data_IF_158103658217
#
_entry.id   IF_158103658217
#
_cell.length_a   1.000
_cell.length_b   1.000
_cell.length_c   1.000
_cell.angle_alpha   90.00
_cell.angle_beta   90.00
_cell.angle_gamma   90.00
#
_symmetry.space_group_name_H-M   'P 1'
#
loop_
_entity.id
_entity.type
_entity.pdbx_description
1 polymer ?
#
# COMPACT_ATOMS: atom_id res chain seq x y z
N UNK A 1 20.45 7.86 25.60
CA UNK A 1 19.32 7.55 26.54
C UNK A 1 17.66 7.05 25.85
N UNK A 2 17.70 5.78 25.76
CA UNK A 2 16.54 5.61 25.09
C UNK A 2 15.69 6.12 25.79
N UNK A 3 14.20 7.11 25.84
CA UNK A 3 13.28 7.84 26.99
C UNK A 3 12.00 6.43 26.23
N UNK A 4 11.58 6.60 27.56
CA UNK A 4 11.32 5.49 28.07
C UNK A 4 9.44 5.75 27.46
N UNK A 5 8.32 4.73 27.59
CA UNK A 5 6.93 5.05 27.20
C UNK A 5 6.49 6.40 27.78
N UNK A 6 6.50 6.56 28.91
CA UNK A 6 6.13 7.51 30.22
C UNK A 6 6.59 9.13 29.53
N UNK A 7 7.58 9.34 28.85
CA UNK A 7 8.33 10.67 28.22
C UNK A 7 7.47 10.97 27.09
N UNK A 8 6.51 10.44 26.61
CA UNK A 8 5.17 10.92 25.27
C UNK A 8 4.10 11.21 25.72
N UNK A 9 3.54 10.46 27.13
CA UNK A 9 2.47 10.36 27.34
C UNK A 9 1.30 11.71 27.31
N UNK A 10 1.64 13.24 27.35
CA UNK A 10 1.49 14.33 27.12
C UNK A 10 1.34 14.61 25.55
N UNK A 11 1.98 14.23 24.81
CA UNK A 11 1.93 14.47 23.40
C UNK A 11 1.35 13.15 22.48
N UNK A 12 1.44 12.45 23.18
CA UNK A 12 0.26 11.44 22.42
C UNK A 12 -1.69 12.13 22.96
N UNK A 13 -1.35 11.98 23.62
CA UNK A 13 -2.97 13.13 24.30
C UNK A 13 -2.96 14.23 23.13
N UNK A 14 -2.40 15.27 23.35
CA UNK A 14 -2.44 16.77 22.25
C UNK A 14 -3.01 16.02 21.08
N UNK A 15 -1.69 15.25 20.08
CA UNK A 15 -2.09 14.28 18.94
C UNK A 15 -3.59 13.69 18.95
N UNK A 16 -3.73 13.09 20.03
CA UNK A 16 -5.64 12.80 19.81
C UNK A 16 -6.72 13.19 20.35
N UNK A 17 -6.14 14.89 20.02
CA UNK A 17 -7.31 15.85 20.62
C UNK A 17 -6.94 16.89 18.80
N UNK A 18 -5.74 16.79 18.13
CA UNK A 18 -5.63 17.90 17.27
C UNK A 18 -6.64 17.74 16.00
N UNK A 19 -7.64 18.67 15.64
CA UNK A 19 -8.49 18.81 15.14
C UNK A 19 -8.75 18.01 13.83
N UNK A 20 -9.74 17.19 13.15
CA UNK A 20 -9.23 17.06 12.02
C UNK A 20 -9.42 17.95 10.72
N UNK A 21 -10.21 19.21 11.02
CA UNK A 21 -10.12 20.11 9.95
C UNK A 21 -9.14 21.11 10.18
N UNK A 22 -8.26 21.28 11.29
CA UNK A 22 -7.07 21.89 11.40
C UNK A 22 -5.71 21.04 10.64
N UNK A 23 -5.93 19.43 10.48
CA UNK A 23 -5.14 18.71 9.64
C UNK A 23 -5.13 18.93 8.35
N UNK A 24 -6.71 18.95 7.62
CA UNK A 24 -6.97 18.90 6.58
C UNK A 24 -6.93 20.28 5.69
N UNK A 25 -7.00 21.81 6.48
CA UNK A 25 -6.83 22.99 6.52
C UNK A 25 -5.43 23.73 6.12
N UNK A 26 -5.10 23.05 7.42
CA UNK A 26 -3.63 23.31 7.42
C UNK A 26 -2.58 22.60 7.42
N UNK A 27 -2.77 21.74 6.18
CA UNK A 27 -2.38 20.78 5.45
C UNK A 27 -1.49 21.59 4.08
N UNK A 28 -0.12 21.65 4.06
CA UNK A 28 0.78 21.96 3.17
C UNK A 28 1.86 20.98 2.78
N UNK A 29 2.29 21.98 1.51
CA UNK A 29 3.71 20.63 0.79
C UNK A 29 5.35 21.85 1.65
N UNK A 30 5.29 21.24 3.06
CA UNK A 30 6.66 21.85 3.04
C UNK A 30 7.80 21.17 3.26
N UNK A 31 8.62 21.61 1.84
CA UNK A 31 9.72 20.62 1.13
C UNK A 31 10.96 21.48 1.53
N UNK A 32 10.66 22.28 2.58
CA UNK A 32 12.30 22.77 2.94
C UNK A 32 12.29 22.57 4.56
N UNK A 33 13.24 21.79 4.24
CA UNK A 33 13.84 21.27 6.03
C UNK A 33 15.06 21.37 6.64
N UNK A 34 15.55 21.07 7.77
CA UNK A 34 16.78 21.45 8.41
C UNK A 34 17.58 20.51 7.68
N UNK A 35 18.88 21.37 7.61
CA UNK A 35 19.91 20.84 6.53
C UNK A 35 19.75 21.02 5.16
N UNK A 36 18.69 21.47 4.98
CA UNK A 36 18.71 21.39 2.86
C UNK A 36 18.80 23.05 2.41
N UNK A 37 19.13 22.83 1.04
CA UNK A 37 19.66 23.91 0.35
C UNK A 37 19.17 23.53 -0.83
N UNK A 38 18.91 25.17 -1.24
CA UNK A 38 18.18 25.77 -2.58
C UNK A 38 19.71 26.01 -3.18
N UNK A 39 20.05 25.67 -4.20
CA UNK A 39 21.82 25.92 -4.15
C UNK A 39 20.86 27.29 -5.10
N UNK A 40 20.35 27.72 -6.10
CA UNK A 40 20.07 28.91 -6.81
C UNK A 40 18.30 29.58 -6.72
N UNK A 41 18.39 31.01 -7.18
CA UNK A 41 17.00 31.33 -7.64
C UNK A 41 16.35 32.15 -6.45
N UNK A 42 15.78 32.71 -6.49
CA UNK A 42 14.55 33.83 -5.59
C UNK A 42 14.17 32.82 -4.23
N UNK A 43 13.81 31.83 -4.02
CA UNK A 43 14.55 30.88 -2.87
C UNK A 43 15.58 30.44 -2.66
N UNK A 44 16.80 30.80 -3.06
CA UNK A 44 18.34 30.17 -2.91
C UNK A 44 18.36 30.88 -0.85
N UNK A 45 18.42 29.48 -0.72
CA UNK A 45 18.59 29.54 0.98
C UNK A 45 19.35 27.89 1.68
N UNK A 46 20.44 28.14 2.58
CA UNK A 46 21.57 26.71 3.06
C UNK A 46 20.54 27.45 4.32
N UNK A 47 19.89 25.76 5.06
CA UNK A 47 20.21 25.53 6.87
C UNK A 47 20.82 26.15 7.45
N UNK A 48 20.65 26.74 8.75
CA UNK A 48 21.62 26.65 9.26
C UNK A 48 21.69 25.35 10.46
N UNK A 49 20.91 25.05 10.42
CA UNK A 49 20.46 23.76 11.49
C UNK A 49 21.38 22.24 10.24
N UNK A 50 21.88 21.48 11.41
CA UNK A 50 21.91 20.34 11.04
C UNK A 50 20.88 19.53 10.25
N UNK A 51 20.87 18.36 9.54
CA UNK A 51 19.66 17.61 9.33
C UNK A 51 19.38 16.76 10.74
N UNK A 52 18.13 16.69 11.17
CA UNK A 52 17.91 16.17 11.94
C UNK A 52 16.59 14.87 11.59
N UNK A 53 16.90 13.50 11.73
CA UNK A 53 16.85 12.19 11.39
C UNK A 53 15.22 12.29 12.31
N UNK A 54 13.91 11.79 11.81
CA UNK A 54 12.77 11.63 12.89
C UNK A 54 13.32 10.66 13.55
N UNK A 55 12.48 11.15 14.91
CA UNK A 55 12.57 9.78 16.09
C UNK A 55 11.82 8.33 15.89
N UNK A 56 11.81 7.84 16.45
CA UNK A 56 11.55 5.95 16.55
C UNK A 56 10.06 6.48 16.89
N UNK A 57 9.47 7.37 17.58
CA UNK A 57 7.86 7.38 17.80
C UNK A 57 7.48 8.04 16.70
N UNK A 58 7.70 9.37 16.62
CA UNK A 58 7.87 10.20 14.85
C UNK A 58 7.60 8.95 13.67
N UNK A 59 8.28 7.91 13.30
CA UNK A 59 8.34 7.48 12.43
C UNK A 59 6.97 6.01 12.79
N UNK A 60 7.00 5.44 13.77
CA UNK A 60 6.27 4.74 13.96
C UNK A 60 4.66 5.23 14.44
N UNK A 61 4.68 6.58 14.60
CA UNK A 61 3.51 7.24 14.50
C UNK A 61 3.05 7.40 12.82
N UNK A 62 4.07 7.29 12.40
CA UNK A 62 3.71 7.90 10.43
C UNK A 62 3.34 6.36 9.81
N UNK A 63 4.24 5.44 10.00
CA UNK A 63 3.70 4.27 9.77
C UNK A 63 2.19 3.68 10.44
N UNK A 64 1.79 3.80 11.79
CA UNK A 64 0.29 3.22 12.04
C UNK A 64 -0.52 4.22 10.93
N UNK A 65 -0.28 5.49 10.36
CA UNK A 65 -1.39 6.55 10.16
C UNK A 65 -1.44 5.72 8.79
N UNK A 66 0.10 5.45 7.68
CA UNK A 66 -0.20 5.22 6.01
C UNK A 66 -0.30 3.65 6.29
N UNK A 67 0.13 2.92 7.15
CA UNK A 67 0.00 1.17 7.02
C UNK A 67 -1.28 0.90 8.10
N UNK A 68 -1.78 1.51 8.86
CA UNK A 68 -2.40 1.93 10.30
C UNK A 68 -4.09 0.18 10.11
N UNK A 69 -4.36 0.10 11.13
CA UNK A 69 -5.34 -1.13 11.28
C UNK A 69 -6.00 -0.74 11.69
N UNK A 70 -7.57 -0.37 11.56
CA UNK A 70 -8.66 0.06 12.23
C UNK A 70 -9.52 -1.19 12.80
N UNK A 71 -9.48 -2.44 12.62
CA UNK A 71 -10.15 -3.68 13.28
C UNK A 71 -10.70 -4.37 11.98
N UNK A 72 -11.84 -5.09 12.25
CA UNK A 72 -12.21 -5.70 11.27
C UNK A 72 -13.24 -4.82 10.01
N UNK A 73 -12.62 -5.27 8.60
CA UNK A 73 -13.87 -4.39 7.79
C UNK A 73 -15.26 -5.54 7.91
N UNK A 74 -16.10 -4.13 7.29
CA UNK A 74 -17.45 -4.57 7.28
C UNK A 74 -18.28 -5.46 6.09
N UNK A 75 -16.97 -5.16 5.09
CA UNK A 75 -17.86 -6.24 3.62
C UNK A 75 -18.43 -5.26 3.35
N UNK A 76 -18.88 -6.26 1.82
CA UNK A 76 -19.96 -5.66 0.82
C UNK A 76 -20.84 -6.39 1.40
N UNK A 77 -22.47 -6.24 1.73
CA UNK A 77 -23.59 -6.25 2.56
C UNK A 77 -24.50 -7.30 1.49
N UNK A 78 -24.24 -7.22 0.04
CA UNK A 78 -24.97 -7.42 -0.63
C UNK A 78 -24.49 -7.62 -2.45
N UNK A 79 -25.16 -8.30 -2.94
CA UNK A 79 -24.49 -8.43 -4.61
C UNK A 79 -25.69 -9.25 -5.43
N UNK A 80 -26.46 -8.79 -6.46
CA UNK A 80 -27.14 -9.47 -7.29
C UNK A 80 -26.48 -10.47 -8.16
N UNK A 81 -24.82 -10.28 -8.27
CA UNK A 81 -24.51 -11.48 -9.20
C UNK A 81 -24.53 -13.11 -8.73
N UNK A 82 -24.78 -13.05 -7.37
CA UNK A 82 -24.84 -14.62 -6.71
C UNK A 82 -26.44 -14.83 -6.38
N UNK A 83 -26.25 -16.43 -5.97
CA UNK A 83 -27.66 -17.37 -5.71
C UNK A 83 -28.48 -16.49 -4.74
N UNK A 84 -29.75 -16.44 -4.85
CA UNK A 84 -30.53 -15.61 -4.04
C UNK A 84 -29.91 -16.17 -2.57
N UNK A 85 -30.46 -15.30 -1.27
CA UNK A 85 -30.58 -15.46 -0.22
C UNK A 85 -29.29 -15.71 0.06
N UNK A 86 -28.23 -15.85 -0.77
CA UNK A 86 -26.30 -15.74 0.07
C UNK A 86 -25.91 -14.53 -0.13
N UNK A 87 -24.58 -14.07 0.94
CA UNK A 87 -23.88 -13.02 1.23
C UNK A 87 -22.74 -12.62 -0.23
N UNK A 88 -22.35 -11.13 -0.27
CA UNK A 88 -21.33 -11.16 -1.14
C UNK A 88 -19.81 -12.05 -0.65
N UNK A 89 -19.40 -12.25 -1.63
CA UNK A 89 -18.34 -13.33 -1.53
C UNK A 89 -16.94 -11.98 -1.82
N UNK A 90 -16.96 -11.04 -1.82
CA UNK A 90 -15.58 -10.36 -2.87
C UNK A 90 -14.66 -9.92 -1.74
N UNK A 91 -14.85 -9.77 -0.36
CA UNK A 91 -13.79 -9.81 0.68
C UNK A 91 -12.74 -10.63 0.82
N UNK A 92 -11.48 -9.88 0.21
CA UNK A 92 -10.59 -10.92 0.24
C UNK A 92 -9.43 -10.91 1.83
N UNK A 93 -9.70 -10.24 2.90
CA UNK A 93 -9.03 -9.70 3.65
C UNK A 93 -9.65 -9.13 4.92
N UNK A 94 -10.37 -10.15 6.13
CA UNK A 94 -11.01 -9.77 7.20
C UNK A 94 -10.56 -7.87 8.04
N UNK A 95 -9.15 -7.98 7.80
CA UNK A 95 -8.35 -6.79 8.66
C UNK A 95 -9.03 -5.69 8.20
N UNK A 96 -9.34 -4.51 8.61
CA UNK A 96 -9.77 -3.21 8.07
C UNK A 96 -8.50 -1.88 8.28
N UNK A 97 -8.44 -1.27 7.56
CA UNK A 97 -7.32 -0.40 7.21
C UNK A 97 -7.57 0.91 7.85
N UNK A 98 -6.49 2.07 8.23
CA UNK A 98 -6.79 3.42 8.38
C UNK A 98 -7.46 4.05 6.57
N UNK A 99 -7.09 3.61 5.30
CA UNK A 99 -6.98 3.70 3.98
C UNK A 99 -8.16 2.63 3.49
N UNK A 100 -9.23 3.26 2.31
CA UNK A 100 -10.21 2.09 1.89
C UNK A 100 -9.45 1.41 0.63
N UNK A 101 -10.08 -0.04 0.58
CA UNK A 101 -9.20 -1.01 -0.57
C UNK A 101 -10.94 -1.48 -1.34
N UNK A 102 -10.47 -1.50 -2.52
CA UNK A 102 -11.30 -2.40 -3.43
C UNK A 102 -11.76 -3.51 -2.91
N UNK A 103 -12.99 -3.95 -2.63
CA UNK A 103 -13.50 -5.15 -1.97
C UNK A 103 -12.75 -5.49 -0.91
N UNK A 104 -12.09 -4.70 0.21
CA UNK A 104 -11.25 -5.06 1.21
C UNK A 104 -10.03 -6.03 0.38
N UNK A 105 -9.30 -5.86 -0.84
CA UNK A 105 -8.12 -6.91 -1.42
C UNK A 105 -7.15 -6.78 0.06
N UNK A 106 -6.95 -5.31 0.15
CA UNK A 106 -6.01 -4.70 1.26
C UNK A 106 -4.50 -5.42 1.17
N UNK A 107 -4.33 -5.70 -0.24
CA UNK A 107 -2.54 -5.97 -0.54
C UNK A 107 -1.57 -5.38 -0.51
N UNK A 108 -1.71 -4.32 0.49
CA UNK A 108 -0.77 -3.04 0.79
C UNK A 108 0.43 -3.28 1.88
N UNK A 109 1.71 -2.94 1.50
CA UNK A 109 2.49 -2.84 2.47
C UNK A 109 3.16 -1.56 2.47
N UNK A 110 3.62 -0.85 3.60
CA UNK A 110 4.46 0.27 3.37
C UNK A 110 6.06 -0.38 3.61
N UNK A 111 6.97 0.16 2.66
CA UNK A 111 8.43 0.68 2.82
C UNK A 111 8.91 1.82 2.79
N UNK A 112 9.50 1.89 3.92
CA UNK A 112 10.34 2.88 4.77
C UNK A 112 11.93 3.16 4.67
N UNK A 113 12.61 4.30 4.11
CA UNK A 113 13.62 4.78 4.10
C UNK A 113 14.28 5.54 4.55
N UNK A 114 14.66 5.92 5.59
CA UNK A 114 14.97 7.17 6.59
C UNK A 114 16.84 6.83 6.75
N UNK A 115 17.58 7.46 7.51
CA UNK A 115 19.09 7.62 8.24
C UNK A 115 19.43 6.46 8.97
N UNK A 116 18.52 5.68 9.66
CA UNK A 116 18.78 4.40 10.31
C UNK A 116 18.54 3.42 9.51
N UNK A 117 18.17 3.22 8.13
CA UNK A 117 18.33 2.28 7.19
C UNK A 117 16.99 2.42 6.19
N UNK A 118 16.43 0.81 6.44
CA UNK A 118 15.14 0.61 5.49
C UNK A 118 14.59 -0.73 5.87
N UNK A 119 13.34 -0.35 5.67
CA UNK A 119 12.05 -1.24 6.74
C UNK A 119 11.04 -1.77 5.33
N UNK A 120 9.88 -2.74 5.81
CA UNK A 120 8.83 -2.87 5.47
C UNK A 120 7.76 -3.04 6.63
N UNK A 121 6.56 -2.84 6.56
CA UNK A 121 5.73 -3.32 7.41
C UNK A 121 5.08 -4.87 6.87
N UNK A 122 4.47 -5.61 8.00
CA UNK A 122 3.92 -6.66 7.57
C UNK A 122 2.37 -7.12 7.89
N UNK A 123 1.51 -5.99 7.41
CA UNK A 123 0.55 -6.02 7.94
C UNK A 123 -0.96 -6.61 7.09
N UNK A 124 -0.61 -7.04 6.44
CA UNK A 124 -1.42 -7.24 4.62
C UNK A 124 -2.34 -9.06 5.81
N UNK A 125 -1.35 -9.34 6.26
CA UNK A 125 -1.54 -10.52 6.49
C UNK A 125 -1.84 -10.83 8.50
N UNK A 126 -1.83 -9.97 8.51
CA UNK A 126 -2.46 -9.66 9.99
C UNK A 126 -3.65 -10.35 10.89
N UNK A 127 -4.00 -11.04 11.73
CA UNK A 127 -5.30 -11.39 12.29
C UNK A 127 -5.88 -10.17 13.37
N UNK A 128 -6.94 -9.74 12.33
CA UNK A 128 -7.51 -8.23 13.04
C UNK A 128 -8.25 -8.36 14.28
N UNK A 129 -8.39 -10.03 15.19
CA UNK A 129 -8.40 -10.35 16.30
C UNK A 129 -7.43 -9.90 17.45
N UNK A 130 -6.41 -9.76 16.60
CA UNK A 130 -4.99 -9.11 17.60
C UNK A 130 -5.03 -7.48 18.08
N UNK A 131 -6.36 -6.59 17.16
CA UNK A 131 -6.31 -5.30 16.80
C UNK A 131 -7.46 -4.99 17.28
N UNK A 132 -7.93 -4.66 18.54
CA UNK A 132 -9.19 -3.70 19.07
C UNK A 132 -9.47 -2.65 18.22
N UNK A 133 -10.36 -2.72 18.01
CA UNK A 133 -10.72 -1.05 17.87
C UNK A 133 -10.13 0.02 18.68
N UNK A 134 -9.76 1.35 17.70
CA UNK A 134 -9.08 2.48 18.59
C UNK A 134 -10.17 2.81 19.40
N UNK A 135 -10.02 3.07 20.92
CA UNK A 135 -11.08 3.84 21.91
C UNK A 135 -10.37 5.27 22.66
N UNK A 136 -9.43 5.43 22.14
CA UNK A 136 -8.86 6.65 22.36
C UNK A 136 -7.27 6.70 22.64
N UNK A 137 -6.32 7.93 23.05
CA UNK A 137 -4.90 8.12 23.48
C UNK A 137 -4.67 6.89 24.05
N UNK A 138 -4.92 6.74 25.12
CA UNK A 138 -4.45 5.24 26.01
C UNK A 138 -4.19 4.22 25.40
N UNK A 139 -4.60 3.88 23.83
CA UNK A 139 -4.78 2.40 22.55
C UNK A 139 -3.55 3.40 22.43
N UNK A 140 -3.12 4.54 21.88
CA UNK A 140 -1.76 4.74 20.60
C UNK A 140 -0.60 3.82 20.99
N UNK A 141 -0.27 3.97 22.50
CA UNK A 141 1.19 3.35 22.65
C UNK A 141 0.82 1.23 22.42
N UNK A 142 0.03 0.95 22.26
CA UNK A 142 -0.58 -0.45 22.25
C UNK A 142 -0.38 -0.39 20.78
N UNK A 143 -1.16 0.24 19.73
CA UNK A 143 -1.21 0.49 18.82
C UNK A 143 0.50 0.77 18.37
N UNK A 144 0.94 1.45 18.68
CA UNK A 144 2.57 1.34 18.08
C UNK A 144 3.37 0.35 18.50
N UNK A 145 3.00 -0.44 19.83
CA UNK A 145 3.51 -1.54 19.60
C UNK A 145 3.55 -2.86 19.03
N UNK A 146 2.37 -3.04 17.81
CA UNK A 146 1.92 -3.66 17.12
C UNK A 146 2.32 -2.66 15.85
N UNK A 147 2.75 -1.56 15.42
CA UNK A 147 3.91 -1.23 14.32
C UNK A 147 4.76 -1.82 14.34
N UNK A 148 5.62 -1.66 15.75
CA UNK A 148 7.05 -2.22 16.39
C UNK A 148 7.28 -3.46 15.83
N UNK A 149 6.38 -4.05 16.23
CA UNK A 149 6.35 -6.01 16.10
C UNK A 149 6.18 -6.12 15.19
N UNK A 150 5.78 -5.37 13.80
CA UNK A 150 5.71 -5.87 12.13
C UNK A 150 5.85 -4.79 11.78
N UNK A 151 7.26 -4.51 11.78
CA UNK A 151 7.98 -3.77 10.85
C UNK A 151 9.22 -3.97 10.58
N UNK A 152 9.67 -4.63 10.02
CA UNK A 152 10.81 -5.82 9.10
C UNK A 152 11.87 -4.48 9.06
N UNK A 153 12.99 -4.45 9.63
CA UNK A 153 14.17 -4.19 9.00
C UNK A 153 14.76 -4.58 8.37
N UNK A 154 15.11 -4.34 7.03
CA UNK A 154 15.50 -4.94 5.79
C UNK A 154 17.35 -4.51 5.31
N UNK A 155 17.83 -3.60 5.99
CA UNK A 155 18.80 -3.26 5.99
C UNK A 155 19.15 -1.81 7.17
N UNK A 156 20.78 -1.49 7.18
CA UNK A 156 21.20 -0.97 8.00
C UNK A 156 21.25 0.55 7.20
N UNK A 157 21.12 0.58 5.69
CA UNK A 157 21.55 1.98 4.98
C UNK A 157 20.17 2.31 4.51
N UNK A 158 20.29 3.42 4.34
CA UNK A 158 19.25 4.30 3.76
C UNK A 158 19.30 3.87 2.15
N UNK A 159 18.08 3.52 1.53
CA UNK A 159 18.52 3.30 -0.25
C UNK A 159 18.79 4.76 -0.87
N UNK A 160 19.51 4.82 -1.08
CA UNK A 160 20.06 5.94 -1.87
C UNK A 160 19.81 5.88 -3.33
N UNK A 161 19.73 6.72 -4.22
CA UNK A 161 19.57 6.69 -5.58
C UNK A 161 20.55 7.71 -6.37
N UNK A 162 21.19 7.54 -7.23
CA UNK A 162 21.77 8.72 -8.13
C UNK A 162 21.10 9.66 -8.44
N UNK A 163 21.28 10.97 -8.10
CA UNK A 163 20.63 12.26 -8.21
C UNK A 163 20.72 13.01 -9.34
N UNK A 164 20.27 11.92 -10.61
CA UNK A 164 20.60 12.40 -12.22
C UNK A 164 19.28 11.18 -13.11
N UNK A 165 19.12 11.50 -14.05
CA UNK A 165 18.80 10.98 -14.64
C UNK A 165 19.24 9.43 -15.52
N UNK A 166 18.11 8.46 -15.16
CA UNK A 166 16.74 8.11 -15.16
C UNK A 166 16.11 8.07 -13.43
N UNK A 167 17.03 8.11 -12.44
CA UNK A 167 16.89 7.66 -11.19
C UNK A 167 16.21 8.87 -10.57
N UNK A 168 16.48 9.86 -10.57
CA UNK A 168 15.68 11.06 -9.98
C UNK A 168 15.05 12.29 -10.71
N UNK A 169 13.79 12.33 -10.75
CA UNK A 169 13.64 13.98 -11.66
C UNK A 169 14.12 15.36 -11.39
N UNK A 170 14.01 15.69 -12.12
CA UNK A 170 15.29 16.97 -12.15
C UNK A 170 14.35 17.99 -10.62
N UNK A 171 13.08 18.35 -10.80
CA UNK A 171 12.66 18.78 -9.84
C UNK A 171 12.81 18.38 -8.38
N UNK A 172 13.01 16.86 -8.25
CA UNK A 172 13.28 16.67 -6.63
C UNK A 172 14.98 16.56 -6.66
N UNK A 173 15.76 16.60 -7.47
CA UNK A 173 17.38 16.41 -6.94
C UNK A 173 18.03 16.99 -5.84
N UNK A 174 17.10 18.02 -5.37
CA UNK A 174 18.01 18.87 -4.16
C UNK A 174 17.19 18.36 -2.90
N UNK A 175 16.33 17.70 -2.89
CA UNK A 175 15.43 17.74 -1.60
C UNK A 175 15.18 16.13 -1.08
N UNK A 176 14.61 15.21 -2.43
CA UNK A 176 14.44 14.15 -2.15
C UNK A 176 14.86 13.16 -1.35
N UNK A 177 14.51 12.78 -0.22
CA UNK A 177 15.07 11.63 0.40
C UNK A 177 16.94 11.95 0.78
N UNK A 178 17.28 13.12 1.44
CA UNK A 178 17.68 13.13 1.56
C UNK A 178 18.34 12.88 3.37
N UNK A 179 19.30 12.97 3.73
CA UNK A 179 19.71 12.65 5.14
C UNK A 179 19.18 13.51 6.22
N UNK A 180 18.52 13.41 7.44
CA UNK A 180 17.34 13.84 8.16
C UNK A 180 16.02 13.88 7.54
N UNK A 181 15.82 13.39 6.51
CA UNK A 181 14.25 12.95 6.28
C UNK A 181 13.75 11.36 6.01
N UNK A 182 12.61 11.13 6.35
CA UNK A 182 12.22 9.75 5.98
C UNK A 182 11.02 9.75 4.88
N UNK A 183 11.53 8.52 4.13
CA UNK A 183 10.33 8.21 3.05
C UNK A 183 9.57 7.69 3.40
N UNK A 184 8.35 7.77 3.03
CA UNK A 184 7.44 6.03 3.41
C UNK A 184 6.68 5.85 1.66
N UNK A 185 6.95 3.91 1.37
CA UNK A 185 6.58 4.28 -0.02
C UNK A 185 5.61 3.16 0.24
N UNK A 186 4.54 3.38 0.00
CA UNK A 186 3.11 2.19 -0.06
C UNK A 186 3.35 1.43 -1.28
N UNK A 187 3.63 0.10 -1.69
CA UNK A 187 3.60 -0.87 -2.18
C UNK A 187 2.05 -2.00 -2.16
N UNK A 188 1.55 -2.49 -3.51
CA UNK A 188 0.34 -2.71 -3.28
C UNK A 188 0.85 -4.08 -4.38
N UNK A 189 0.08 -5.22 -3.79
CA UNK A 189 -0.18 -6.27 -4.40
C UNK A 189 -1.19 -6.46 -5.87
N UNK A 190 -0.64 -5.83 -7.12
CA UNK A 190 -1.27 -5.65 -7.93
C UNK A 190 -1.92 -7.35 -8.90
N UNK A 191 -0.90 -8.23 -8.26
CA UNK A 191 -1.71 -9.83 -8.93
C UNK A 191 -2.90 -10.05 -8.10
N UNK A 192 -2.74 -9.54 -6.70
CA UNK A 192 -3.80 -10.12 -5.84
C UNK A 192 -5.20 -9.33 -6.18
N UNK A 193 -4.51 -7.86 -6.29
CA UNK A 193 -5.70 -6.84 -6.59
C UNK A 193 -6.91 -7.43 -8.24
N UNK A 194 -5.90 -8.20 -9.22
CA UNK A 194 -6.37 -8.63 -10.77
C UNK A 194 -6.92 -9.96 -10.64
N UNK A 195 -6.44 -10.67 -9.66
CA UNK A 195 -7.44 -12.33 -9.16
C UNK A 195 -8.60 -11.48 -8.27
N UNK A 196 -8.90 -10.34 -7.45
CA UNK A 196 -10.03 -10.25 -7.31
C UNK A 196 -10.85 -9.55 -8.23
N UNK A 197 -10.56 -8.56 -9.38
CA UNK A 197 -11.11 -8.48 -9.89
C UNK A 197 -11.73 -9.49 -10.87
N UNK A 198 -10.97 -10.09 -11.36
CA UNK A 198 -11.41 -11.28 -12.50
C UNK A 198 -12.16 -12.24 -11.51
N UNK A 199 -12.20 -12.57 -10.69
CA UNK A 199 -13.38 -13.03 -9.49
C UNK A 199 -14.43 -12.63 -9.40
N UNK A 200 -14.65 -10.85 -9.60
CA UNK A 200 -15.64 -9.69 -9.45
C UNK A 200 -16.80 -10.79 -10.43
N UNK A 201 -15.89 -9.92 -11.55
CA UNK A 201 -16.09 -9.77 -13.09
C UNK A 201 -16.50 -11.28 -13.63
N UNK A 202 -16.36 -12.01 -13.40
CA UNK A 202 -16.40 -13.57 -14.00
C UNK A 202 -17.39 -13.60 -12.78
N UNK A 203 -17.47 -13.54 -11.88
CA UNK A 203 -18.70 -14.15 -11.00
C UNK A 203 -20.11 -12.87 -11.96
N UNK A 204 -19.96 -11.86 -11.99
CA UNK A 204 -20.77 -11.21 -12.78
C UNK A 204 -21.35 -11.55 -14.29
N UNK A 205 -20.78 -12.71 -14.11
CA UNK A 205 -20.81 -13.82 -15.81
C UNK A 205 -20.10 -12.69 -17.01
N UNK A 206 -18.93 -12.24 -16.61
CA UNK A 206 -18.36 -11.71 -17.82
C UNK A 206 -16.77 -12.78 -18.37
N UNK A 207 -17.14 -12.85 -19.55
CA UNK A 207 -15.66 -12.92 -20.01
C UNK A 207 -14.69 -12.31 -20.65
N UNK A 208 -13.83 -12.61 -20.21
CA UNK A 208 -12.62 -11.66 -20.82
C UNK A 208 -11.75 -12.14 -22.11
N UNK A 209 -11.62 -11.12 -22.96
CA UNK A 209 -11.10 -10.92 -23.99
C UNK A 209 -9.48 -10.35 -24.16
N UNK A 210 -8.77 -10.86 -24.70
CA UNK A 210 -7.17 -10.41 -25.26
C UNK A 210 -7.62 -9.10 -26.84
N UNK A 211 -7.66 -8.55 -26.63
CA UNK A 211 -7.32 -7.33 -27.46
C UNK A 211 -6.69 -7.51 -28.49
N UNK A 212 -5.62 -8.62 -28.35
CA UNK A 212 -4.98 -8.56 -29.78
C UNK A 212 -5.91 -9.56 -30.74
N UNK A 213 -6.26 -10.69 -30.73
CA UNK A 213 -6.92 -11.41 -31.50
C UNK A 213 -8.24 -11.35 -30.90
N UNK A 214 -8.85 -10.96 -29.93
CA UNK A 214 -10.43 -10.70 -29.41
C UNK A 214 -10.65 -12.43 -28.84
N UNK A 215 -9.93 -13.17 -29.28
CA UNK A 215 -9.96 -14.26 -28.53
C UNK A 215 -10.87 -14.39 -26.61
N UNK A 216 -11.46 -15.08 -26.37
CA UNK A 216 -11.50 -15.90 -24.89
C UNK A 216 -10.70 -15.84 -24.06
N UNK A 217 -10.30 -15.64 -23.18
CA UNK A 217 -9.11 -16.07 -22.26
C UNK A 217 -9.63 -16.88 -21.31
N UNK A 218 -8.62 -18.22 -21.01
CA UNK A 218 -8.98 -18.86 -20.28
C UNK A 218 -10.19 -20.24 -21.14
N UNK A 219 -10.60 -21.24 -19.98
CA UNK A 219 -11.48 -22.31 -20.94
C UNK A 219 -13.04 -22.42 -19.81
N UNK A 220 -13.74 -21.68 -20.74
CA UNK A 220 -15.06 -20.80 -20.02
C UNK A 220 -16.31 -21.34 -20.46
N UNK A 221 -16.33 -22.80 -21.37
CA UNK A 221 -16.79 -23.80 -21.87
C UNK A 221 -17.83 -24.64 -20.53
N UNK A 222 -17.44 -25.08 -19.68
CA UNK A 222 -17.94 -25.49 -18.92
C UNK A 222 -19.28 -24.35 -17.79
N UNK A 223 -18.51 -23.53 -17.36
CA UNK A 223 -18.82 -22.29 -16.95
C UNK A 223 -20.16 -21.50 -17.65
N UNK A 224 -20.00 -21.75 -18.79
CA UNK A 224 -21.35 -21.23 -20.06
C UNK A 224 -22.37 -22.12 -19.71
N UNK A 225 -22.34 -23.33 -20.16
CA UNK A 225 -23.02 -24.20 -20.03
C UNK A 225 -23.73 -24.63 -18.52
N UNK A 226 -23.21 -24.35 -17.36
CA UNK A 226 -23.52 -23.69 -16.50
C UNK A 226 -24.78 -22.94 -16.16
N UNK A 227 -24.23 -21.56 -16.67
CA UNK A 227 -25.40 -20.24 -16.80
C UNK A 227 -24.55 -19.76 -15.86
N UNK A 228 -22.97 -19.85 -15.54
CA UNK A 228 -22.40 -18.76 -14.36
C UNK A 228 -21.72 -17.62 -15.23
N UNK A 229 -21.14 -17.86 -16.61
CA UNK A 229 -20.49 -16.60 -18.03
C UNK A 229 -21.27 -16.57 -18.57
N UNK A 230 -21.89 -15.69 -19.83
CA UNK A 230 -22.40 -15.06 -20.96
C UNK A 230 -21.51 -14.89 -22.07
N UNK A 231 -21.93 -15.17 -23.16
CA UNK A 231 -21.17 -15.28 -24.19
C UNK A 231 -21.23 -13.67 -25.27
N UNK A 232 -22.74 -12.91 -24.21
CA UNK A 232 -22.85 -11.66 -24.70
C UNK A 232 -22.69 -10.78 -24.00
N UNK A 233 -21.71 -11.23 -22.83
CA UNK A 233 -20.82 -9.90 -21.67
C UNK A 233 -19.50 -10.22 -22.04
N UNK A 234 -18.73 -9.82 -23.06
CA UNK A 234 -17.42 -9.61 -23.16
C UNK A 234 -16.45 -8.23 -22.40
N UNK A 235 -15.53 -8.24 -21.66
CA UNK A 235 -14.58 -7.63 -21.54
C UNK A 235 -13.14 -7.44 -21.90
N UNK A 236 -12.47 -6.33 -22.48
CA UNK A 236 -11.17 -6.93 -22.79
C UNK A 236 -10.28 -6.46 -21.66
N UNK A 237 -8.96 -7.47 -21.50
CA UNK A 237 -8.28 -7.47 -20.29
C UNK A 237 -7.88 -6.26 -19.64
N UNK A 238 -7.32 -4.94 -20.78
CA UNK A 238 -6.40 -3.91 -20.08
C UNK A 238 -8.13 -3.21 -19.47
N UNK A 239 -9.37 -3.20 -19.70
CA UNK A 239 -10.25 -2.49 -18.58
C UNK A 239 -10.57 -3.00 -17.61
N UNK A 240 -10.14 -4.45 -17.33
CA UNK A 240 -9.98 -4.98 -16.22
C UNK A 240 -8.86 -4.97 -15.17
N UNK A 241 -7.79 -4.88 -16.05
CA UNK A 241 -6.58 -4.11 -15.09
C UNK A 241 -6.31 -2.82 -15.05
N UNK A 242 -6.53 -1.87 -16.00
CA UNK A 242 -7.16 -0.72 -15.60
C UNK A 242 -8.15 -0.59 -14.34
N UNK A 243 -9.31 -1.00 -14.12
CA UNK A 243 -9.99 -0.85 -13.40
C UNK A 243 -9.31 -1.15 -11.82
N UNK A 244 -8.45 -2.64 -11.86
CA UNK A 244 -7.40 -3.55 -10.65
C UNK A 244 -6.59 -2.30 -10.35
N UNK A 245 -5.25 -1.27 -11.42
CA UNK A 245 -4.62 -0.37 -11.01
C UNK A 245 -4.74 0.54 -10.09
N UNK A 246 -6.29 1.24 -10.75
CA UNK A 246 -6.92 2.54 -10.50
C UNK A 246 -7.24 1.67 -8.99
N UNK A 247 -7.56 1.07 -8.74
CA UNK A 247 -8.00 0.59 -7.63
C UNK A 247 -6.93 0.52 -6.05
N UNK A 248 -5.47 -0.12 -6.25
CA UNK A 248 -4.31 -0.25 -6.04
C UNK A 248 -4.05 1.38 -5.89
N UNK A 249 -3.75 2.08 -7.09
CA UNK A 249 -3.13 3.58 -7.14
C UNK A 249 -4.40 4.30 -5.73
N UNK A 250 -5.30 4.14 -5.70
CA UNK A 250 -6.41 4.86 -5.04
C UNK A 250 -5.95 4.22 -3.34
N UNK A 251 -5.62 3.24 -3.02
CA UNK A 251 -5.34 2.69 -1.68
C UNK A 251 -3.93 3.51 -1.19
N UNK A 252 -2.96 3.29 -2.19
CA UNK A 252 -1.40 3.64 -1.68
C UNK A 252 -1.91 5.44 -1.67
N UNK A 253 -2.56 5.66 -2.96
CA UNK A 253 -2.22 7.41 -2.56
C UNK A 253 -3.12 7.98 -1.28
N UNK A 254 -4.29 7.20 -0.71
CA UNK A 254 -4.62 7.53 0.64
C UNK A 254 -4.29 6.70 1.88
N UNK A 255 -3.21 5.76 1.36
CA UNK A 255 -2.25 5.61 2.72
C UNK A 255 -1.06 6.51 2.67
N UNK A 256 -0.55 7.09 1.36
CA UNK A 256 0.29 8.24 1.62
C UNK A 256 0.17 9.27 2.25
N UNK A 257 -1.18 9.55 1.78
CA UNK A 257 -1.84 11.03 2.25
C UNK A 257 -2.19 10.71 3.99
N UNK A 258 -2.66 9.97 4.52
CA UNK A 258 -2.94 10.05 5.56
C UNK A 258 -1.76 10.46 6.32
N UNK A 259 -0.36 9.93 5.97
CA UNK A 259 1.11 10.38 6.66
C UNK A 259 1.10 12.13 6.62
N UNK A 260 0.64 12.74 5.44
CA UNK A 260 0.73 13.50 5.14
C UNK A 260 0.09 14.18 6.10
N UNK A 261 -1.06 14.06 6.14
CA UNK A 261 -2.27 14.58 7.43
C UNK A 261 -1.55 14.34 8.53
N UNK A 262 -1.04 13.51 9.17
CA UNK A 262 -0.52 13.35 10.34
C UNK A 262 0.49 14.16 10.70
N UNK A 263 1.31 14.40 9.83
CA UNK A 263 2.56 14.97 9.57
C UNK A 263 2.53 16.71 10.32
N UNK A 264 0.44 17.26 10.10
CA UNK A 264 0.22 18.14 10.22
C UNK A 264 0.01 18.26 11.87
N UNK A 265 -0.30 17.63 12.31
CA UNK A 265 -0.56 17.09 14.00
C UNK A 265 0.49 16.69 14.65
N UNK A 266 1.72 16.03 14.35
CA UNK A 266 2.96 16.04 15.06
C UNK A 266 4.08 17.33 14.66
N UNK A 267 3.72 17.68 13.76
CA UNK A 267 4.63 19.18 13.43
C UNK A 267 5.64 19.05 12.18
N UNK A 268 5.64 18.00 11.67
CA UNK A 268 6.11 17.78 10.71
C UNK A 268 6.15 18.31 9.29
N UNK A 269 6.57 18.35 8.52
CA UNK A 269 7.22 19.26 6.86
C UNK A 269 7.28 17.72 6.39
N UNK A 270 7.07 17.99 4.78
CA UNK A 270 7.10 16.80 3.73
C UNK A 270 5.65 17.34 2.86
N UNK A 271 5.78 16.50 1.79
CA UNK A 271 5.00 16.41 0.49
C UNK A 271 4.44 14.80 0.39
N UNK A 272 3.39 14.48 -0.56
CA UNK A 272 3.36 13.79 -0.91
C UNK A 272 3.65 13.75 -2.42
N UNK A 273 4.57 13.02 -3.28
CA UNK A 273 5.30 13.34 -4.54
C UNK A 273 5.34 11.87 -5.44
N UNK A 274 5.89 11.73 -6.72
CA UNK A 274 6.28 11.00 -7.61
C UNK A 274 7.28 11.52 -8.05
N UNK A 275 8.60 10.58 -8.63
CA UNK A 275 9.34 11.55 -9.93
C UNK A 275 10.94 10.90 -9.57
N UNK A 276 11.01 9.50 -8.59
CA UNK A 276 11.88 8.35 -8.11
C UNK A 276 11.63 7.78 -9.35
N UNK A 277 12.62 6.89 -9.78
CA UNK A 277 12.65 5.73 -10.83
C UNK A 277 12.21 4.66 -10.01
N UNK A 278 10.78 3.94 -9.69
CA UNK A 278 10.07 3.25 -9.04
C UNK A 278 11.18 1.92 -9.13
N UNK A 279 11.84 1.55 -10.43
CA UNK A 279 12.41 0.39 -10.58
C UNK A 279 13.60 0.14 -9.91
N UNK A 280 14.06 1.26 -10.05
CA UNK A 280 15.74 1.32 -9.28
C UNK A 280 14.98 1.38 -7.57
N UNK A 281 14.35 1.82 -7.68
CA UNK A 281 13.75 2.27 -6.41
C UNK A 281 13.70 0.80 -5.29
N UNK A 282 13.10 -0.35 -6.10
CA UNK A 282 12.52 -1.24 -5.54
C UNK A 282 13.72 -2.55 -5.96
N UNK A 283 14.90 -2.01 -7.00
CA UNK A 283 16.24 -2.68 -6.69
C UNK A 283 16.92 -3.66 -8.13
N UNK A 284 16.12 -2.78 -8.85
CA UNK A 284 16.10 -2.95 -10.59
C UNK A 284 17.52 -3.07 -10.92
N UNK A 285 18.42 -2.07 -10.63
CA UNK A 285 19.69 -1.64 -10.34
C UNK A 285 20.42 -2.30 -9.81
N UNK A 286 20.39 -3.28 -8.91
CA UNK A 286 21.04 -3.95 -7.63
C UNK A 286 22.85 -3.95 -8.28
N UNK A 287 22.74 -5.15 -9.54
CA UNK A 287 23.77 -5.38 -10.74
C UNK A 287 25.01 -4.13 -10.97
N UNK A 288 24.23 -2.76 -10.47
CA UNK A 288 24.59 -1.73 -11.26
C UNK A 288 25.49 -0.93 -10.04
N UNK A 289 24.88 -1.53 -8.41
CA UNK A 289 25.97 -0.93 -7.32
C UNK A 289 24.64 0.11 -6.53
N UNK A 290 22.92 0.24 -7.55
CA UNK A 290 21.58 0.63 -6.72
C UNK A 290 21.02 -0.61 -6.35
N UNK A 291 21.26 -0.78 -4.78
CA UNK A 291 20.73 -1.96 -4.18
C UNK A 291 19.00 -2.09 -4.13
N UNK A 292 18.60 -0.78 -4.43
CA UNK A 292 16.77 -0.81 -3.90
C UNK A 292 16.42 -1.18 -2.44
N UNK A 293 15.24 -1.67 -2.32
CA UNK A 293 14.74 -2.60 -1.78
C UNK A 293 15.10 -4.11 -1.72
N UNK A 294 15.95 -4.25 -2.62
CA UNK A 294 15.75 -5.73 -3.10
C UNK A 294 14.99 -6.62 -3.51
N UNK A 295 13.70 -5.80 -4.43
CA UNK A 295 13.13 -6.80 -4.92
C UNK A 295 13.32 -7.69 -5.89
N UNK A 296 13.02 -8.77 -5.99
CA UNK A 296 12.67 -9.41 -7.21
C UNK A 296 11.94 -8.90 -8.30
N UNK A 297 12.94 -9.28 -9.58
CA UNK A 297 12.80 -9.00 -11.03
C UNK A 297 12.41 -10.11 -12.15
N UNK A 298 11.51 -10.09 -12.84
CA UNK A 298 11.54 -11.16 -14.00
C UNK A 298 11.50 -10.09 -14.88
N UNK A 299 12.76 -10.49 -15.80
CA UNK A 299 13.52 -9.96 -17.19
C UNK A 299 13.37 -10.73 -18.48
N UNK A 300 12.56 -10.28 -19.41
CA UNK A 300 12.33 -10.82 -20.99
C UNK A 300 12.64 -9.86 -22.10
N UNK A 301 13.68 -10.24 -23.32
CA UNK A 301 13.96 -9.39 -24.09
C UNK A 301 12.51 -8.72 -25.15
N UNK A 302 11.46 -9.33 -24.92
CA UNK A 302 9.95 -8.45 -25.05
C UNK A 302 9.75 -7.31 -24.71
N UNK A 303 10.02 -7.12 -23.32
CA UNK A 303 9.55 -6.34 -22.51
C UNK A 303 10.24 -4.63 -22.31
N UNK A 304 9.57 -3.53 -22.31
CA UNK A 304 10.37 -2.50 -22.06
C UNK A 304 10.63 -2.20 -20.84
N UNK A 305 10.28 -3.02 -20.23
CA UNK A 305 10.79 -2.74 -18.51
C UNK A 305 10.90 -3.73 -17.64
N UNK A 306 11.43 -4.26 -17.01
CA UNK A 306 11.61 -5.30 -15.48
C UNK A 306 10.51 -5.04 -15.07
N UNK A 307 9.50 -6.53 -14.60
CA UNK A 307 8.80 -6.76 -13.48
C UNK A 307 8.80 -7.01 -12.12
N UNK A 308 8.69 -6.46 -11.61
CA UNK A 308 9.23 -6.36 -10.11
C UNK A 308 7.73 -7.30 -9.56
N UNK A 309 8.62 -8.59 -9.04
CA UNK A 309 7.60 -9.93 -8.78
C UNK A 309 7.79 -9.80 -7.11
N UNK A 310 8.13 -9.36 -6.68
CA UNK A 310 8.46 -9.61 -5.21
C UNK A 310 9.57 -9.43 -4.19
N UNK A 311 9.64 -9.75 -2.89
CA UNK A 311 10.55 -9.32 -2.11
C UNK A 311 10.66 -10.85 -0.94
N UNK A 312 11.51 -11.51 -1.43
CA UNK A 312 11.77 -12.89 -0.65
C UNK A 312 11.22 -13.17 1.30
N UNK A 313 9.89 -13.59 1.61
CA UNK A 313 9.37 -13.91 3.32
C UNK A 313 8.48 -12.94 3.17
N UNK A 314 8.71 -11.59 2.65
CA UNK A 314 8.29 -10.48 2.83
C UNK A 314 6.98 -10.06 2.13
N UNK A 315 7.24 -10.51 0.87
CA UNK A 315 6.10 -9.76 -0.09
C UNK A 315 5.79 -10.63 -1.58
N UNK A 316 5.03 -11.45 -0.62
CA UNK A 316 5.20 -12.87 -2.18
C UNK A 316 3.49 -12.31 -2.65
N UNK A 317 3.46 -11.65 -3.73
CA UNK A 317 2.55 -11.77 -4.91
C UNK A 317 1.79 -13.19 -5.56
N UNK A 318 1.01 -13.52 -5.40
CA UNK A 318 0.71 -15.16 -6.61
C UNK A 318 1.05 -15.08 -7.61
N UNK A 319 2.33 -14.86 -8.13
CA UNK A 319 2.73 -14.96 -9.47
C UNK A 319 4.58 -15.63 -9.63
N UNK A 320 4.90 -16.34 -10.05
CA UNK A 320 6.07 -16.95 -10.43
C UNK A 320 7.21 -16.04 -10.11
N UNK A 321 8.32 -16.27 -8.85
CA UNK A 321 8.68 -17.47 -8.74
C UNK A 321 8.07 -17.95 -7.00
N UNK A 322 6.95 -17.60 -6.91
CA UNK A 322 6.36 -17.59 -5.69
C UNK A 322 5.00 -18.87 -5.82
N UNK A 323 4.59 -19.20 -7.00
CA UNK A 323 3.91 -20.09 -6.95
C UNK A 323 4.64 -20.85 -8.38
N UNK A 324 4.34 -21.93 -8.24
CA UNK A 324 4.45 -22.78 -9.54
C UNK A 324 3.96 -22.61 -10.68
N UNK A 325 2.58 -21.81 -11.03
CA UNK A 325 1.96 -21.45 -11.84
C UNK A 325 0.90 -20.81 -11.58
N UNK A 326 -0.27 -20.31 -12.33
CA UNK A 326 -1.33 -19.36 -12.75
C UNK A 326 -2.54 -20.13 -12.03
N UNK A 327 -2.26 -21.92 -11.83
CA UNK A 327 -3.58 -22.41 -11.59
C UNK A 327 -3.28 -22.23 -9.68
N UNK A 328 -1.99 -22.46 -9.02
CA UNK A 328 -0.99 -22.58 -8.13
C UNK A 328 -2.08 -21.37 -7.22
N UNK A 329 -1.73 -20.46 -8.43
CA UNK A 329 -2.15 -18.99 -7.72
C UNK A 329 -4.13 -18.63 -7.54
N UNK A 330 -4.50 -19.17 -8.43
CA UNK A 330 -6.51 -18.82 -8.37
C UNK A 330 -6.28 -20.12 -7.20
N UNK A 331 -5.74 -21.02 -6.93
CA UNK A 331 -6.05 -21.93 -5.58
C UNK A 331 -5.67 -21.70 -4.76
N UNK A 332 -4.48 -21.02 -4.36
CA UNK A 332 -4.20 -20.15 -2.86
C UNK A 332 -5.44 -18.93 -3.08
N UNK A 333 -5.45 -17.79 -3.81
CA UNK A 333 -6.67 -16.94 -3.83
C UNK A 333 -7.38 -17.32 -3.40
N UNK A 334 -8.56 -18.39 -3.76
CA UNK A 334 -9.42 -19.06 -3.34
C UNK A 334 -9.33 -19.37 -1.82
N UNK A 335 -8.22 -20.17 -1.65
CA UNK A 335 -7.92 -20.67 -0.12
C UNK A 335 -7.75 -20.01 0.82
N UNK A 336 -7.28 -18.55 0.30
CA UNK A 336 -7.57 -17.36 1.25
C UNK A 336 -8.68 -16.65 1.91
N UNK A 337 -9.90 -16.89 0.76
CA UNK A 337 -11.10 -16.22 1.18
C UNK A 337 -12.22 -17.97 1.43
N UNK A 338 -11.67 -19.08 1.41
CA UNK A 338 -13.11 -19.83 1.71
C UNK A 338 -12.06 -21.27 2.17
N UNK A 339 -10.55 -21.53 2.50
CA UNK A 339 -9.96 -22.56 2.58
C UNK A 339 -10.18 -23.00 4.57
N UNK A 340 -9.41 -23.48 4.84
CA UNK A 340 -9.71 -23.65 6.14
C UNK A 340 -9.50 -22.46 7.85
N UNK A 341 -8.79 -21.87 7.27
CA UNK A 341 -7.89 -20.59 7.85
C UNK A 341 -8.65 -19.21 7.03
N UNK A 342 -9.67 -19.63 6.18
CA UNK A 342 -10.58 -18.10 5.02
C UNK A 342 -11.05 -17.01 5.82
N UNK A 343 -11.75 -15.94 5.15
CA UNK A 343 -12.03 -15.32 5.71
C UNK A 343 -13.95 -16.01 6.02
N UNK A 344 -14.21 -16.11 5.24
CA UNK A 344 -15.85 -16.92 4.94
C UNK A 344 -16.13 -18.13 5.92
N UNK A 345 -15.13 -18.46 6.82
CA UNK A 345 -14.98 -19.81 8.02
C UNK A 345 -16.18 -19.10 8.99
N UNK A 346 -17.21 -20.13 9.34
CA UNK A 346 -17.96 -19.39 10.46
C UNK A 346 -17.47 -19.67 11.26
N UNK A 347 -16.49 -20.66 12.00
CA UNK A 347 -15.55 -20.31 13.34
C UNK A 347 -14.73 -19.37 13.37
N UNK A 348 -14.27 -18.56 12.81
CA UNK A 348 -13.32 -17.60 12.33
C UNK A 348 -14.57 -16.15 12.88
N UNK A 349 -13.61 -15.78 14.43
CA UNK A 349 -14.15 -14.08 14.50
C UNK A 349 -14.51 -13.79 13.36
N UNK A 350 -15.36 -12.27 13.82
CA UNK A 350 -15.92 -11.44 12.63
C UNK A 350 -16.65 -10.38 13.20
N UNK A 351 -16.89 -9.13 12.63
CA UNK A 351 -17.74 -8.22 12.89
C UNK A 351 -19.13 -8.68 13.12
N UNK A 352 -20.03 -9.17 12.61
CA UNK A 352 -21.65 -9.42 12.99
C UNK A 352 -21.71 -10.00 13.89
N UNK A 353 -22.84 -9.84 14.09
CA UNK A 353 -23.36 -10.31 15.70
C UNK A 353 -23.80 -11.92 15.43
N UNK A 354 -24.08 -12.13 14.30
CA UNK A 354 -24.29 -13.91 13.77
C UNK A 354 -23.59 -14.20 12.76
N UNK A 355 -22.08 -14.09 13.35
CA UNK A 355 -21.33 -13.98 12.77
C UNK A 355 -20.71 -15.49 12.04
N UNK A 356 -21.11 -16.72 12.83
CA UNK A 356 -21.21 -17.92 11.71
C UNK A 356 -22.27 -17.96 10.65
N UNK A 357 -23.22 -17.49 10.96
CA UNK A 357 -24.63 -17.67 10.75
C UNK A 357 -24.52 -16.75 9.45
N UNK A 358 -24.04 -15.67 9.42
CA UNK A 358 -24.31 -14.98 8.23
C UNK A 358 -22.75 -15.52 7.31
N UNK A 359 -21.68 -15.89 7.51
CA UNK A 359 -20.07 -16.68 7.02
C UNK A 359 -21.16 -18.14 6.39
N UNK A 360 -21.96 -18.69 6.94
CA UNK A 360 -22.30 -19.94 6.40
C UNK A 360 -23.12 -19.48 5.22
N UNK A 361 -23.60 -19.19 4.61
CA UNK A 361 -24.29 -18.09 4.05
C UNK A 361 -23.75 -17.01 2.95
N UNK A 362 -22.56 -16.83 2.73
CA UNK A 362 -22.05 -16.24 1.65
C UNK A 362 -21.54 -17.18 0.74
N UNK A 363 -21.66 -16.74 -0.40
CA UNK A 363 -21.96 -17.56 -1.63
C UNK A 363 -20.54 -17.85 -1.83
N UNK A 364 -20.57 -19.42 -2.28
CA UNK A 364 -19.07 -20.10 -2.50
C UNK A 364 -18.87 -20.80 -4.04
N UNK A 365 -17.77 -20.13 -4.35
CA UNK A 365 -17.85 -20.74 -5.93
C UNK A 365 -17.12 -22.12 -5.76
N UNK A 366 -17.28 -23.06 -6.84
CA UNK A 366 -16.87 -24.23 -6.96
C UNK A 366 -15.50 -24.44 -7.54
N UNK A 367 -15.02 -25.80 -7.50
CA UNK A 367 -13.69 -25.73 -8.37
C UNK A 367 -13.52 -25.18 -9.77
N UNK A 368 -15.01 -25.56 -10.76
CA UNK A 368 -14.57 -25.41 -11.74
C UNK A 368 -14.72 -24.06 -12.00
N UNK A 369 -15.46 -22.98 -11.43
CA UNK A 369 -14.36 -21.55 -11.58
C UNK A 369 -13.15 -21.24 -11.09
N UNK A 370 -13.21 -21.54 -9.99
CA UNK A 370 -11.69 -21.82 -9.54
C UNK A 370 -10.72 -22.23 -10.97
N UNK A 371 -10.98 -23.39 -11.33
CA UNK A 371 -9.91 -23.85 -12.61
C UNK A 371 -10.39 -22.56 -13.76
N UNK A 372 -11.71 -22.29 -14.07
CA UNK A 372 -11.45 -21.25 -14.91
C UNK A 372 -10.75 -20.05 -14.85
N UNK A 373 -10.72 -19.60 -13.43
CA UNK A 373 -9.96 -18.21 -12.85
C UNK A 373 -8.05 -18.75 -13.36
N UNK A 374 -7.83 -19.56 -12.72
CA UNK A 374 -6.58 -20.31 -12.84
C UNK A 374 -6.25 -20.55 -14.78
N UNK A 375 -6.80 -21.58 -15.13
CA UNK A 375 -6.80 -21.02 -16.79
C UNK A 375 -6.69 -20.20 -17.42
N UNK A 376 -7.79 -19.00 -17.23
CA UNK A 376 -7.38 -17.71 -17.35
C UNK A 376 -6.34 -16.93 -17.40
N UNK A 377 -6.05 -16.92 -15.73
CA UNK A 377 -4.83 -16.03 -15.30
C UNK A 377 -3.10 -16.59 -16.12
N UNK A 378 -3.72 -18.17 -16.59
CA UNK A 378 -2.65 -18.85 -17.33
C UNK A 378 -2.80 -18.75 -18.42
N UNK A 379 -3.56 -18.26 -18.96
CA UNK A 379 -3.42 -17.85 -20.59
C UNK A 379 -2.64 -16.68 -20.60
N UNK A 380 -3.51 -15.66 -19.53
CA UNK A 380 -2.37 -14.38 -19.73
C UNK A 380 -0.87 -14.16 -19.55
N UNK A 381 -0.53 -15.67 -18.57
CA UNK A 381 1.12 -15.47 -17.97
C UNK A 381 1.50 -16.05 -19.39
N UNK A 382 0.92 -16.77 -19.92
CA UNK A 382 1.65 -17.66 -21.35
C UNK A 382 1.97 -16.80 -22.58
N UNK A 383 0.75 -16.00 -22.61
CA UNK A 383 0.74 -14.82 -24.03
C UNK A 383 1.37 -13.52 -23.89
N UNK A 384 1.86 -12.91 -22.18
CA UNK A 384 2.26 -11.70 -22.27
C UNK A 384 3.73 -12.12 -21.26
N UNK A 385 4.00 -13.56 -20.83
CA UNK A 385 5.10 -13.72 -19.57
C UNK A 385 5.43 -13.23 -18.70
N UNK A 386 4.20 -12.08 -18.02
CA UNK A 386 3.98 -11.46 -17.23
C UNK A 386 2.49 -11.69 -16.33
N UNK A 387 2.24 -11.40 -15.18
CA UNK A 387 0.50 -10.97 -14.46
C UNK A 387 0.73 -10.14 -13.67
N UNK A 388 0.35 -9.20 -13.39
CA UNK A 388 -1.10 -8.93 -15.12
C UNK A 388 0.25 -8.96 -15.94
N UNK A 389 -0.65 -8.70 -17.39
CA UNK A 389 -0.22 -8.60 -18.79
C UNK A 389 0.48 -7.09 -18.70
N UNK A 390 -0.33 -6.04 -18.74
CA UNK A 390 0.29 -4.90 -18.87
C UNK A 390 0.77 -3.92 -17.91
N UNK A 391 0.29 -4.44 -16.87
CA UNK A 391 0.76 -3.52 -15.25
C UNK A 391 1.93 -4.59 -14.49
N UNK A 392 3.12 -4.24 -13.94
CA UNK A 392 4.07 -4.59 -13.21
C UNK A 392 2.99 -5.46 -11.68
N UNK A 393 3.79 -6.23 -11.27
CA UNK A 393 3.08 -7.13 -10.45
C UNK A 393 3.17 -6.90 -8.74
N UNK A 394 3.95 -5.93 -8.72
CA UNK A 394 4.16 -4.48 -7.66
C UNK A 394 3.57 -3.31 -7.50
N UNK A 395 3.16 -2.75 -7.39
CA UNK A 395 2.82 -1.53 -7.32
C UNK A 395 3.14 -0.56 -7.14
N UNK A 396 3.65 0.74 -7.30
CA UNK A 396 3.89 1.64 -6.32
C UNK A 396 2.87 3.01 -7.10
N UNK A 397 2.34 4.17 -6.81
CA UNK A 397 1.89 5.31 -6.90
C UNK A 397 2.16 6.46 -6.75
N UNK A 398 2.31 6.87 -5.88
CA UNK A 398 2.92 8.45 -4.98
C UNK A 398 3.37 7.89 -3.52
N UNK A 399 4.37 8.74 -2.99
CA UNK A 399 4.84 8.24 -1.42
C UNK A 399 5.02 9.77 -1.37
N UNK A 400 5.22 9.27 0.53
CA UNK A 400 5.28 10.68 1.03
C UNK A 400 6.49 10.95 1.84
N UNK A 401 7.57 12.15 1.88
CA UNK A 401 8.52 12.38 2.48
C UNK A 401 7.82 12.82 3.83
N UNK A 402 8.58 13.20 4.70
CA UNK A 402 8.04 13.77 6.23
C UNK A 402 9.95 14.07 6.69
N UNK A 403 9.68 15.28 7.32
CA UNK A 403 10.60 15.87 7.96
C UNK A 403 10.50 16.93 9.08
N UNK A 404 11.94 17.19 9.80
CA UNK A 404 11.44 18.65 10.72
C UNK A 404 12.06 19.73 9.60
N UNK A 405 10.86 20.55 9.65
CA UNK A 405 10.92 21.97 9.14
C UNK A 405 11.86 22.82 9.63
N UNK A 406 12.48 23.61 8.33
CA UNK A 406 13.59 24.69 9.16
C UNK A 406 12.79 25.95 8.94
N UNK A 407 12.67 26.49 10.65
CA UNK A 407 11.06 27.44 10.60
C UNK A 407 11.69 29.10 10.01
N UNK A 408 12.96 29.07 9.75
CA UNK A 408 13.58 30.66 9.15
C UNK A 408 13.26 30.85 7.89
N UNK A 409 13.50 29.31 7.42
CA UNK A 409 13.44 29.63 5.72
C UNK A 409 12.09 30.04 5.75
N UNK A 410 10.69 29.70 6.25
CA UNK A 410 9.63 29.46 6.18
C UNK A 410 9.44 31.49 6.11
N UNK A 411 9.70 31.46 7.65
CA UNK A 411 9.83 32.92 8.33
C UNK A 411 10.32 34.17 7.34
N UNK A 412 11.44 33.24 6.37
CA UNK A 412 11.93 34.44 5.44
C UNK A 412 11.69 34.36 4.09
N UNK A 413 10.69 33.45 3.43
CA UNK A 413 10.31 33.56 2.13
C UNK A 413 8.85 33.29 2.03
N UNK A 414 7.92 33.19 3.01
CA UNK A 414 6.90 32.87 3.20
C UNK A 414 5.77 33.84 4.05
N UNK A 415 4.61 34.18 4.05
CA UNK A 415 3.89 35.21 4.78
C UNK A 415 3.39 34.19 6.43
N UNK A 416 2.84 34.87 6.95
CA UNK A 416 2.29 34.22 8.37
C UNK A 416 1.33 32.89 7.35
N UNK A 417 1.54 31.98 8.60
CA UNK A 417 0.75 30.47 8.23
C UNK A 417 1.30 29.84 7.33
N UNK A 418 2.43 30.55 7.32
CA UNK A 418 3.16 28.67 6.12
C UNK A 418 3.09 27.73 6.60
N UNK A 419 3.41 27.86 8.29
CA UNK A 419 3.93 26.64 9.33
C UNK A 419 2.39 26.49 10.12
N UNK A 420 2.06 25.14 11.02
CA UNK A 420 0.93 25.38 12.14
C UNK A 420 1.81 25.67 13.21
N UNK A 421 0.67 26.01 14.50
CA UNK A 421 1.55 26.33 15.86
C UNK A 421 2.52 24.46 16.38
N UNK A 422 1.85 23.47 15.60
CA UNK A 422 2.50 22.31 16.27
C UNK A 422 3.88 22.26 15.31
N UNK A 423 4.29 22.89 14.40
CA UNK A 423 5.34 22.56 13.65
C UNK A 423 6.49 23.51 14.93
N UNK A 424 6.02 24.63 14.99
CA UNK A 424 7.10 25.56 15.60
C UNK A 424 7.20 25.17 17.52
N UNK A 425 6.06 24.32 17.73
CA UNK A 425 6.21 24.03 19.22
C UNK A 425 6.19 22.20 19.58
N UNK A 426 7.15 22.09 18.05
CA UNK A 426 7.34 20.42 17.56
C UNK A 426 8.36 20.08 18.68
N UNK A 427 9.45 20.38 18.82
CA UNK A 427 10.80 19.91 19.69
C UNK A 427 10.16 20.60 21.36
N UNK A 428 9.70 21.08 21.45
CA UNK A 428 9.31 21.05 22.96
C UNK A 428 8.65 20.39 23.43
N UNK A 429 7.42 19.66 22.39
CA UNK A 429 6.56 18.26 22.15
C UNK A 429 7.25 16.98 22.67
N UNK A 430 7.79 16.89 21.14
CA UNK A 430 8.37 15.79 20.93
C UNK A 430 10.02 15.23 21.56
N UNK A 431 10.83 16.37 21.63
CA UNK A 431 12.44 15.96 22.25
C UNK A 431 12.44 16.03 23.80
#
# INVERSE_FOLDING_TARGET
MATTPKDYARALQSLARFPLLDALYGRRSRRFGRGMEIPDGPLAYRSKEEPKALSEIERALLIAAGAGLSGWNLGIPHTPSGTADTGCNYTVRPIGRTFPSGAAAQGSELLITDDSGSYITRFRDLDPDAIREYQGADDLERLLAIVRDNTVKLSEARVELPREFPHVSAHNRWVANRPGTSLFIPVGDQVESLFNQLWIRSGEGVLVVDPRDKRVLGKPDRLIRAGVLYEDRKVPLPVIEGASRTSVAAELSIAAYNIHLLEQAIGLGGWLFSGLNVNALLGASAEQGIPGFGFRFARNPAWLQPNPVGLDGLFEPLVPPYVRDMQEAAERFATRKFGPNGNHEPWRPGPFRDNAGVKARIERYDTAFVDYLGSLAQDIWDTYGKFPATQPSVGIAVYTQAQHIDLEFYDTFYAEGAYLPTHAEHSEVWD
#
